data_IF_797251103899
#
_entry.id   IF_797251103899
#
_cell.length_a   1.000
_cell.length_b   1.000
_cell.length_c   1.000
_cell.angle_alpha   90.00
_cell.angle_beta   90.00
_cell.angle_gamma   90.00
#
_symmetry.space_group_name_H-M   'P 1'
#
loop_
_entity.id
_entity.type
_entity.pdbx_description
1 polymer ?
#
# COMPACT_ATOMS: atom_id res chain seq x y z
N UNK A 1 -24.68 -4.27 15.04
CA UNK A 1 -23.77 -5.16 14.28
C UNK A 1 -22.32 -4.60 14.20
N UNK A 2 -21.13 -4.62 15.04
CA UNK A 2 -19.87 -4.32 14.54
C UNK A 2 -18.89 -5.31 14.24
N UNK A 3 -18.32 -4.92 13.07
CA UNK A 3 -17.41 -5.53 11.99
C UNK A 3 -15.72 -4.73 12.92
N UNK A 4 -15.19 -5.51 13.37
CA UNK A 4 -13.72 -5.40 13.24
C UNK A 4 -13.13 -5.28 11.56
N UNK A 5 -12.06 -4.23 11.11
CA UNK A 5 -11.46 -4.22 10.14
C UNK A 5 -9.92 -3.97 10.01
N UNK A 6 -9.05 -4.83 10.11
CA UNK A 6 -8.13 -4.40 10.51
C UNK A 6 -6.82 -3.06 9.60
N UNK A 7 -6.18 -2.45 10.50
CA UNK A 7 -5.62 -1.37 10.17
C UNK A 7 -4.07 -1.83 9.46
N UNK A 8 -4.28 -2.59 8.38
CA UNK A 8 -3.80 -3.69 7.50
C UNK A 8 -3.37 -3.92 6.18
N UNK A 9 -2.33 -3.57 5.58
CA UNK A 9 -2.71 -4.80 4.35
C UNK A 9 -3.75 -4.25 3.52
N UNK A 10 -4.82 -4.79 3.40
CA UNK A 10 -5.63 -3.76 2.39
C UNK A 10 -6.45 -2.60 3.26
N UNK A 11 -6.06 -2.26 3.90
CA UNK A 11 -6.82 -1.04 4.46
C UNK A 11 -6.24 0.26 3.76
N UNK A 12 -5.32 -0.17 3.25
CA UNK A 12 -4.20 1.12 2.68
C UNK A 12 -4.84 1.50 1.19
N UNK A 13 -5.57 0.34 0.35
CA UNK A 13 -6.16 0.44 -0.76
C UNK A 13 -7.51 0.18 -0.92
N UNK A 14 -8.25 -0.37 0.35
CA UNK A 14 -9.53 -1.10 -0.12
C UNK A 14 -10.42 -0.83 0.96
N UNK A 15 -9.88 -0.46 1.82
CA UNK A 15 -11.15 0.24 2.64
C UNK A 15 -12.10 0.94 2.29
N UNK A 16 -11.51 1.97 1.37
CA UNK A 16 -13.13 2.85 1.28
C UNK A 16 -14.02 2.04 0.47
N UNK A 17 -13.86 0.77 -0.42
CA UNK A 17 -14.78 -0.14 -0.63
C UNK A 17 -15.42 -1.02 0.64
N UNK A 18 -14.84 -1.71 1.58
CA UNK A 18 -15.60 -2.22 2.93
C UNK A 18 -16.57 -1.27 3.32
N UNK A 19 -15.90 0.01 3.97
CA UNK A 19 -16.64 1.12 4.29
C UNK A 19 -17.52 1.26 3.96
N UNK A 20 -17.90 1.82 2.29
CA UNK A 20 -18.66 2.07 1.92
C UNK A 20 -19.87 0.41 1.97
N UNK A 21 -19.19 -0.45 1.63
CA UNK A 21 -20.55 -1.77 1.38
C UNK A 21 -21.43 -2.04 3.15
N UNK A 22 -20.64 -1.79 3.76
CA UNK A 22 -21.09 -2.47 5.33
C UNK A 22 -21.55 -1.29 5.42
N UNK A 23 -21.47 0.53 5.08
CA UNK A 23 -22.22 1.65 5.74
C UNK A 23 -23.43 1.91 5.51
N UNK A 24 -23.41 0.93 3.85
CA UNK A 24 -24.99 0.83 3.16
C UNK A 24 -25.88 -0.16 3.65
N UNK A 25 -25.04 -1.38 4.29
CA UNK A 25 -25.79 -2.61 4.76
C UNK A 25 -26.23 -2.18 6.53
N UNK A 26 -26.15 -0.87 6.86
CA UNK A 26 -26.31 -0.44 8.41
C UNK A 26 -25.64 -1.05 9.28
N UNK A 27 -23.68 -1.49 9.08
CA UNK A 27 -23.44 -2.29 9.55
C UNK A 27 -22.06 -0.98 10.19
N UNK A 28 -21.89 -1.42 11.42
CA UNK A 28 -20.56 -0.36 12.10
C UNK A 28 -19.58 -1.09 11.88
N UNK A 29 -18.50 -0.34 10.65
CA UNK A 29 -17.00 -0.64 10.96
C UNK A 29 -16.31 0.04 12.03
N UNK A 30 -15.69 -0.85 12.93
CA UNK A 30 -14.61 -0.49 13.62
C UNK A 30 -13.20 -0.68 13.36
N UNK A 31 -11.71 0.24 12.98
CA UNK A 31 -10.61 -0.19 12.62
C UNK A 31 -9.93 0.01 13.51
N UNK A 32 -9.20 -1.21 13.58
CA UNK A 32 -7.31 -1.17 14.83
C UNK A 32 -6.93 0.21 14.83
N UNK A 33 -6.59 0.55 16.47
CA UNK A 33 -6.10 1.97 16.11
C UNK A 33 -4.84 1.72 15.65
N UNK A 34 -4.14 3.05 15.50
CA UNK A 34 -2.51 3.21 14.71
C UNK A 34 -1.64 2.08 15.28
N UNK A 35 -0.86 1.94 14.20
CA UNK A 35 0.00 0.73 14.55
C UNK A 35 0.86 1.60 15.93
N UNK A 36 1.22 0.65 17.15
CA UNK A 36 2.03 0.70 18.30
C UNK A 36 2.51 -0.64 18.74
N UNK A 37 3.82 -0.30 19.91
CA UNK A 37 4.61 -1.26 19.94
C UNK A 37 3.94 -2.80 20.25
N UNK A 38 3.01 -2.61 21.20
CA UNK A 38 1.72 -3.20 21.65
C UNK A 38 1.42 -4.10 20.58
N UNK A 39 0.77 -3.41 19.77
CA UNK A 39 0.55 -4.20 18.31
C UNK A 39 1.57 -5.13 17.54
N UNK A 40 2.96 -4.26 17.50
CA UNK A 40 3.80 -5.31 16.46
C UNK A 40 4.10 -6.24 17.75
N UNK A 41 4.38 -6.17 18.64
CA UNK A 41 4.85 -7.63 19.40
C UNK A 41 3.39 -8.91 19.79
N UNK A 42 2.55 -7.87 19.73
CA UNK A 42 1.32 -9.33 19.40
C UNK A 42 1.41 -10.02 18.66
N UNK A 43 1.70 -9.23 17.28
CA UNK A 43 1.63 -9.92 15.51
C UNK A 43 2.98 -10.54 15.68
N UNK A 44 4.09 -10.26 16.30
CA UNK A 44 5.07 -11.35 15.73
C UNK A 44 4.88 -12.24 16.71
N UNK A 45 4.11 -12.53 18.32
CA UNK A 45 3.94 -13.77 18.83
C UNK A 45 2.66 -14.68 17.94
N UNK A 46 1.95 -14.28 17.31
CA UNK A 46 1.04 -14.72 16.85
C UNK A 46 1.22 -15.08 15.42
N UNK A 47 1.84 -14.59 14.82
CA UNK A 47 2.45 -14.79 13.05
C UNK A 47 3.64 -15.73 13.01
N UNK A 48 3.23 -16.28 12.11
CA UNK A 48 4.79 -16.99 11.80
C UNK A 48 6.19 -16.61 11.25
N UNK A 49 7.48 -17.20 11.85
CA UNK A 49 8.42 -16.64 11.51
C UNK A 49 8.75 -16.24 10.11
N UNK A 50 8.23 -17.05 9.23
CA UNK A 50 8.68 -16.90 8.04
C UNK A 50 7.61 -16.25 7.05
N UNK A 51 6.68 -15.42 8.25
CA UNK A 51 5.43 -14.92 7.31
C UNK A 51 6.19 -12.97 7.19
N UNK A 52 5.95 -12.18 6.34
CA UNK A 52 6.31 -10.98 6.37
C UNK A 52 5.76 -10.31 6.75
N UNK A 53 6.54 -8.90 7.29
CA UNK A 53 6.34 -8.02 8.16
C UNK A 53 4.93 -7.70 8.30
N UNK A 54 4.22 -7.24 6.75
CA UNK A 54 2.97 -6.74 6.75
C UNK A 54 1.73 -7.63 7.54
N UNK A 55 2.33 -9.08 7.29
CA UNK A 55 1.12 -9.81 7.51
C UNK A 55 1.18 -10.87 9.32
N UNK A 56 2.48 -10.16 9.91
CA UNK A 56 2.61 -10.40 11.47
C UNK A 56 2.08 -8.75 11.74
N UNK A 57 2.46 -7.55 11.59
CA UNK A 57 1.51 -6.46 11.58
C UNK A 57 -0.27 -6.86 11.61
N UNK A 58 -0.81 -7.62 10.39
CA UNK A 58 -2.30 -7.83 10.35
C UNK A 58 -2.35 -8.94 11.15
N UNK A 59 -1.76 -9.88 11.71
CA UNK A 59 -2.04 -10.50 13.18
C UNK A 59 -2.30 -9.76 14.37
N UNK A 60 -1.41 -8.34 14.73
CA UNK A 60 -1.12 -7.86 15.89
C UNK A 60 -2.53 -7.13 15.73
N UNK A 61 -3.17 -6.27 14.53
CA UNK A 61 -4.33 -5.31 14.58
C UNK A 61 -5.21 -6.63 14.97
N UNK A 62 -5.39 -7.75 14.44
CA UNK A 62 -6.71 -8.82 14.86
C UNK A 62 -6.42 -8.25 15.85
N UNK A 63 -5.72 -8.95 16.68
CA UNK A 63 -5.68 -9.03 18.65
C UNK A 63 -5.78 -7.46 18.96
N UNK A 64 -5.77 -6.54 18.36
CA UNK A 64 -6.64 -5.12 19.35
C UNK A 64 -8.03 -4.89 18.59
N UNK A 65 -8.51 -5.93 18.03
CA UNK A 65 -10.04 -5.95 17.99
C UNK A 65 -11.07 -6.76 18.60
N UNK A 66 -11.21 -6.48 19.82
CA UNK A 66 -11.50 -7.16 21.13
C UNK A 66 -13.65 -6.95 21.14
N UNK A 67 -13.23 -5.87 21.15
CA UNK A 67 -14.93 -5.09 21.05
C UNK A 67 -15.40 -4.89 19.60
N UNK A 68 -16.05 -6.34 18.87
CA UNK A 68 -16.39 -6.25 17.75
C UNK A 68 -17.31 -7.86 18.22
N UNK A 69 -18.37 -7.80 16.92
CA UNK A 69 -18.93 -8.39 17.17
C UNK A 69 -18.59 -9.95 16.22
N UNK A 70 -17.79 -9.89 15.22
CA UNK A 70 -17.14 -10.40 14.05
C UNK A 70 -15.50 -9.39 13.65
N UNK A 71 -14.97 -10.16 13.35
CA UNK A 71 -13.80 -9.51 12.31
C UNK A 71 -13.62 -10.38 10.63
N UNK A 72 -13.67 -9.04 10.06
CA UNK A 72 -13.56 -9.27 8.50
C UNK A 72 -12.57 -9.38 7.88
N UNK A 73 -11.98 -10.63 7.84
CA UNK A 73 -10.51 -10.94 6.65
C UNK A 73 -11.24 -11.47 5.49
N UNK A 74 -11.29 -10.61 4.43
CA UNK A 74 -11.68 -10.90 2.94
C UNK A 74 -10.34 -11.25 1.94
N UNK A 75 -10.60 -12.71 1.71
CA UNK A 75 -10.17 -13.20 0.40
C UNK A 75 -9.86 -12.29 -1.04
N UNK A 76 -9.33 -11.52 -1.12
CA UNK A 76 -8.64 -10.61 -2.27
C UNK A 76 -8.04 -11.84 -2.90
N UNK A 77 -8.78 -12.65 -3.79
CA UNK A 77 -8.23 -13.18 -5.35
C UNK A 77 -7.35 -12.49 -6.15
N UNK A 78 -7.81 -11.34 -6.61
CA UNK A 78 -7.31 -10.43 -7.35
C UNK A 78 -8.29 -9.53 -7.22
N UNK A 79 -7.83 -8.03 -7.85
CA UNK A 79 -8.56 -6.77 -7.94
C UNK A 79 -8.89 -6.34 -9.03
N UNK A 80 -8.48 -6.87 -10.29
CA UNK A 80 -8.37 -6.34 -11.50
C UNK A 80 -8.21 -7.51 -11.94
N UNK A 81 -8.72 -7.23 -13.50
CA UNK A 81 -8.66 -8.39 -14.90
C UNK A 81 -7.11 -9.01 -14.54
N UNK A 82 -7.01 -10.41 -15.12
CA UNK A 82 -5.71 -11.29 -15.80
C UNK A 82 -4.85 -11.33 -14.47
N UNK A 83 -4.93 -10.55 -13.04
CA UNK A 83 -3.85 -10.69 -12.12
C UNK A 83 -4.28 -11.47 -11.08
N UNK A 84 -3.32 -11.94 -9.92
CA UNK A 84 -3.93 -12.16 -8.21
C UNK A 84 -2.79 -11.38 -6.98
N UNK A 85 -3.81 -11.13 -6.41
CA UNK A 85 -2.43 -11.32 -5.38
C UNK A 85 -1.70 -11.85 -4.59
N UNK A 86 -0.76 -11.62 -3.74
CA UNK A 86 0.14 -12.47 -3.74
C UNK A 86 -0.08 -13.89 -2.66
N UNK A 87 0.48 -15.33 -2.71
CA UNK A 87 -0.22 -16.19 -1.96
C UNK A 87 -0.29 -15.90 -0.35
N UNK A 88 0.29 -15.22 -0.01
CA UNK A 88 0.46 -14.70 1.31
C UNK A 88 -0.79 -14.02 1.95
N UNK A 89 -1.37 -12.90 0.76
CA UNK A 89 -2.70 -12.23 0.95
C UNK A 89 -3.98 -13.05 0.34
N UNK A 90 -3.91 -14.56 -0.40
CA UNK A 90 -4.90 -15.45 -0.45
C UNK A 90 -4.43 -16.62 0.51
N UNK A 91 -4.05 -16.59 1.65
CA UNK A 91 -3.97 -17.38 2.66
C UNK A 91 -5.01 -16.52 3.80
N UNK A 92 -4.70 -15.48 3.99
CA UNK A 92 -4.94 -14.45 5.11
C UNK A 92 -6.25 -15.06 5.86
N UNK A 93 -7.63 -15.30 5.57
CA UNK A 93 -8.59 -16.12 6.40
C UNK A 93 -8.22 -17.52 7.19
N UNK A 94 -7.20 -18.06 6.56
CA UNK A 94 -6.76 -19.35 7.14
C UNK A 94 -5.94 -19.05 8.06
N UNK A 95 -5.07 -18.53 7.55
CA UNK A 95 -3.19 -18.41 7.87
C UNK A 95 -3.19 -17.56 9.22
N UNK A 96 -4.68 -16.78 9.22
CA UNK A 96 -4.26 -15.68 10.83
C UNK A 96 -5.59 -15.87 11.96
N UNK A 97 -6.49 -17.20 11.51
CA UNK A 97 -7.27 -17.66 12.49
C UNK A 97 -6.71 -17.56 13.91
N UNK A 98 -5.44 -18.19 14.00
CA UNK A 98 -4.50 -18.19 15.79
C UNK A 98 -4.48 -16.84 16.06
N UNK A 99 -4.28 -15.98 15.30
CA UNK A 99 -4.18 -14.60 15.54
C UNK A 99 -5.69 -13.31 16.05
N UNK A 100 -7.14 -14.59 15.99
CA UNK A 100 -8.32 -14.10 15.93
C UNK A 100 -8.64 -13.97 17.93
N UNK A 101 -9.04 -12.77 18.92
CA UNK A 101 -9.08 -13.16 19.75
C UNK A 101 -9.90 -14.58 19.91
N UNK A 102 -10.53 -15.47 20.97
CA UNK A 102 -11.16 -15.96 21.25
C UNK A 102 -12.76 -15.75 21.58
N UNK A 103 -13.64 -16.36 21.11
CA UNK A 103 -15.10 -16.45 20.60
C UNK A 103 -15.42 -15.19 19.74
N UNK A 104 -14.63 -14.65 19.16
CA UNK A 104 -14.95 -13.62 17.79
C UNK A 104 -14.95 -13.83 16.94
N UNK A 105 -16.13 -14.38 15.76
CA UNK A 105 -16.45 -15.16 14.82
C UNK A 105 -15.18 -14.48 13.32
N UNK A 106 -15.32 -14.94 12.89
CA UNK A 106 -14.10 -14.52 11.45
C UNK A 106 -15.28 -14.43 10.33
N UNK A 107 -15.58 -13.53 9.69
CA UNK A 107 -16.46 -13.08 8.24
C UNK A 107 -15.65 -13.02 6.95
N UNK A 108 -15.73 -13.92 5.75
CA UNK A 108 -14.76 -13.97 4.52
C UNK A 108 -15.49 -14.06 3.75
N UNK A 109 -15.36 -13.01 2.61
CA UNK A 109 -15.34 -13.34 1.58
C UNK A 109 -14.66 -13.94 0.15
N UNK A 110 -14.62 -14.25 -0.38
CA UNK A 110 -13.82 -14.76 -2.03
C UNK A 110 -13.72 -13.65 -2.78
N UNK A 111 -13.41 -12.65 -3.32
CA UNK A 111 -13.27 -11.48 -4.01
C UNK A 111 -12.35 -12.27 -5.08
N UNK A 112 -13.11 -11.94 -6.45
CA UNK A 112 -12.09 -12.45 -7.55
C UNK A 112 -12.37 -11.69 -8.56
N UNK A 113 -11.62 -10.44 -8.99
CA UNK A 113 -12.08 -9.46 -10.15
C UNK A 113 -11.74 -10.61 -11.51
N UNK A 114 -11.08 -10.88 -11.78
CA UNK A 114 -10.55 -12.14 -12.76
C UNK A 114 -12.01 -12.78 -13.48
N UNK A 115 -12.44 -13.16 -12.51
CA UNK A 115 -13.78 -13.80 -12.96
C UNK A 115 -15.29 -13.06 -13.07
N UNK A 116 -14.58 -11.35 -13.23
CA UNK A 116 -15.42 -9.94 -13.46
C UNK A 116 -16.53 -9.73 -12.39
N UNK A 117 -16.66 -8.30 -12.70
CA UNK A 117 -18.11 -7.76 -11.58
C UNK A 117 -19.02 -8.67 -11.40
N UNK A 118 -19.66 -9.59 -12.39
CA UNK A 118 -20.91 -10.17 -12.12
C UNK A 118 -20.73 -11.11 -10.88
N UNK A 119 -19.62 -11.90 -11.36
CA UNK A 119 -18.76 -13.00 -10.00
C UNK A 119 -18.83 -12.27 -8.87
N UNK A 120 -18.20 -11.44 -8.84
CA UNK A 120 -17.98 -10.82 -7.78
C UNK A 120 -19.14 -9.98 -7.01
N UNK A 121 -20.35 -9.72 -7.61
CA UNK A 121 -21.37 -9.38 -7.02
C UNK A 121 -22.11 -10.43 -6.57
N UNK A 122 -21.85 -11.72 -7.11
CA UNK A 122 -22.79 -12.81 -6.89
C UNK A 122 -22.15 -13.28 -5.34
N UNK A 123 -20.31 -13.12 -5.24
CA UNK A 123 -20.13 -13.97 -4.00
C UNK A 123 -20.58 -12.84 -2.66
N UNK A 124 -20.82 -11.34 -3.56
CA UNK A 124 -20.89 -10.50 -2.10
C UNK A 124 -22.35 -10.44 -1.98
N UNK A 125 -23.40 -11.21 -2.83
CA UNK A 125 -24.88 -11.42 -2.64
C UNK A 125 -24.66 -12.96 -2.10
N UNK A 126 -24.07 -13.81 -2.03
CA UNK A 126 -23.68 -15.26 -0.83
C UNK A 126 -23.54 -14.37 0.27
N UNK A 127 -22.47 -13.62 0.95
CA UNK A 127 -21.75 -13.38 1.87
C UNK A 127 -23.05 -12.09 2.78
N UNK A 128 -23.74 -11.38 2.01
CA UNK A 128 -25.08 -10.34 2.55
C UNK A 128 -25.70 -11.04 2.94
N UNK A 129 -25.85 -12.57 2.36
CA UNK A 129 -27.68 -13.25 2.33
C UNK A 129 -26.90 -13.75 4.31
N UNK A 130 -26.07 -14.37 4.22
CA UNK A 130 -25.46 -14.77 5.40
C UNK A 130 -25.47 -13.53 6.71
N UNK A 131 -25.01 -12.45 6.37
CA UNK A 131 -25.47 -11.02 7.16
C UNK A 131 -27.10 -10.99 7.21
N UNK A 132 -27.70 -11.75 6.90
CA UNK A 132 -29.37 -11.13 6.83
C UNK A 132 -30.21 -10.11 5.95
N UNK A 133 -28.96 -9.79 4.79
CA UNK A 133 -29.37 -9.04 3.88
C UNK A 133 -30.04 -9.17 2.81
N UNK A 134 -31.19 -8.69 1.94
CA UNK A 134 -31.93 -8.67 0.68
C UNK A 134 -30.72 -8.54 -0.76
N UNK A 135 -31.29 -9.43 -1.41
CA UNK A 135 -30.60 -9.20 -2.46
C UNK A 135 -30.44 -7.63 -3.04
N UNK A 136 -31.62 -6.87 -2.96
CA UNK A 136 -31.55 -5.31 -3.70
C UNK A 136 -30.78 -4.31 -2.91
N UNK A 137 -30.41 -4.78 -1.40
CA UNK A 137 -30.03 -3.72 -0.17
C UNK A 137 -28.11 -4.19 -0.66
N UNK A 138 -28.10 -5.39 -1.00
CA UNK A 138 -26.38 -5.90 -1.68
C UNK A 138 -26.16 -5.26 -2.43
N UNK A 139 -26.94 -5.15 -3.63
CA UNK A 139 -26.69 -4.47 -4.87
C UNK A 139 -26.23 -2.82 -4.74
N UNK A 140 -27.34 -2.33 -3.57
CA UNK A 140 -27.07 -0.96 -3.19
C UNK A 140 -25.58 -0.83 -3.01
N UNK A 141 -25.44 -1.82 -1.84
CA UNK A 141 -24.00 -1.67 -1.13
C UNK A 141 -23.00 -2.04 -1.92
N UNK A 142 -23.24 -2.57 -2.86
CA UNK A 142 -21.85 -3.02 -3.67
C UNK A 142 -21.77 -1.61 -5.14
N UNK A 143 -22.82 -0.83 -5.26
CA UNK A 143 -22.74 0.05 -6.24
C UNK A 143 -22.09 1.42 -4.89
N UNK A 144 -22.35 1.57 -3.68
CA UNK A 144 -22.16 2.74 -3.02
C UNK A 144 -20.59 2.38 -3.17
N UNK A 145 -19.79 0.79 -2.28
CA UNK A 145 -18.90 0.66 -2.46
C UNK A 145 -17.53 0.97 -3.50
N UNK A 146 -18.20 0.71 -5.02
CA UNK A 146 -17.14 1.02 -6.03
C UNK A 146 -17.41 2.80 -6.13
N UNK A 147 -18.57 3.44 -6.05
CA UNK A 147 -18.50 4.73 -5.84
C UNK A 147 -17.09 5.55 -5.17
N UNK A 148 -17.53 5.21 -3.57
CA UNK A 148 -16.32 5.22 -2.39
C UNK A 148 -15.00 4.63 -2.92
N UNK A 149 -14.70 3.86 -3.43
CA UNK A 149 -13.45 3.24 -4.09
C UNK A 149 -13.08 4.12 -5.18
N UNK A 150 -14.02 4.27 -6.04
CA UNK A 150 -13.19 5.29 -7.15
C UNK A 150 -13.28 6.68 -6.82
N UNK A 151 -13.78 7.48 -5.94
CA UNK A 151 -13.66 8.95 -5.34
C UNK A 151 -12.67 8.54 -4.65
N UNK A 152 -11.86 7.74 -3.74
CA UNK A 152 -10.69 7.73 -2.87
C UNK A 152 -9.52 7.29 -4.29
N UNK A 153 -9.49 6.35 -5.20
CA UNK A 153 -9.10 6.73 -6.05
C UNK A 153 -8.13 8.09 -6.78
N UNK A 154 -9.66 8.62 -7.76
CA UNK A 154 -9.62 9.97 -8.31
C UNK A 154 -8.88 10.87 -6.80
N UNK A 155 -9.08 10.96 -5.51
CA UNK A 155 -8.16 11.84 -5.00
C UNK A 155 -6.64 11.69 -4.62
N UNK A 156 -6.01 10.49 -5.22
CA UNK A 156 -4.84 10.24 -4.75
C UNK A 156 -3.78 10.61 -5.31
N UNK A 157 -3.97 12.01 -6.30
CA UNK A 157 -3.28 12.65 -6.79
C UNK A 157 -2.12 13.96 -5.82
N UNK A 158 -1.81 15.06 -6.88
CA UNK A 158 -0.58 15.97 -6.33
C UNK A 158 -1.34 16.38 -5.13
N UNK A 159 -0.98 16.69 -4.10
CA UNK A 159 -1.14 17.37 -2.65
C UNK A 159 -2.16 16.21 -1.87
N UNK A 160 -2.29 14.96 -2.17
CA UNK A 160 -3.03 13.78 -1.33
C UNK A 160 -2.43 13.64 -0.18
N UNK A 161 -2.75 13.40 0.84
CA UNK A 161 -2.83 12.82 2.20
C UNK A 161 -4.04 11.73 2.16
N UNK A 162 -3.00 10.45 2.76
CA UNK A 162 -3.67 9.65 2.98
C UNK A 162 -4.65 9.17 4.45
N UNK A 163 -3.83 10.26 5.36
CA UNK A 163 -4.58 10.00 6.58
C UNK A 163 -5.88 10.88 6.91
N UNK A 164 -5.68 11.68 5.65
CA UNK A 164 -6.89 12.98 5.84
C UNK A 164 -8.51 12.16 4.88
N UNK A 165 -7.82 11.44 3.84
CA UNK A 165 -9.23 10.74 2.86
C UNK A 165 -9.48 9.59 3.96
N UNK A 166 -8.95 8.75 4.38
CA UNK A 166 -9.58 8.03 5.43
C UNK A 166 -10.13 8.54 6.67
N UNK A 167 -10.11 9.48 7.02
CA UNK A 167 -10.86 10.25 7.90
C UNK A 167 -11.87 10.74 7.65
N UNK A 168 -12.14 11.57 6.68
CA UNK A 168 -13.33 11.96 5.71
C UNK A 168 -14.05 10.53 5.60
N UNK A 169 -13.61 9.37 4.94
CA UNK A 169 -14.07 7.86 4.65
C UNK A 169 -14.75 8.00 6.03
N UNK A 170 -13.87 7.87 7.28
CA UNK A 170 -14.59 7.19 8.89
C UNK A 170 -15.78 7.90 9.36
N UNK A 171 -15.40 9.64 9.04
CA UNK A 171 -16.45 10.95 9.11
C UNK A 171 -17.53 10.24 8.53
N UNK A 172 -17.75 10.26 7.52
CA UNK A 172 -18.73 9.91 6.63
C UNK A 172 -19.81 8.61 6.81
N UNK A 173 -18.85 7.49 7.27
CA UNK A 173 -19.69 6.47 8.01
C UNK A 173 -20.58 6.68 9.26
N UNK A 174 -20.23 7.43 9.84
CA UNK A 174 -20.58 7.99 11.64
C UNK A 174 -21.74 8.85 11.28
N UNK A 175 -21.95 9.56 9.59
CA UNK A 175 -23.30 10.11 9.57
C UNK A 175 -22.71 11.80 9.75
N UNK A 176 -21.19 12.13 10.44
CA UNK A 176 -21.02 13.31 10.85
C UNK A 176 -20.76 14.51 9.60
N UNK A 177 -21.34 14.71 9.25
CA UNK A 177 -21.60 15.79 7.91
C UNK A 177 -21.06 16.82 8.58
N UNK A 178 -19.66 17.11 8.46
CA UNK A 178 -18.72 18.38 9.16
C UNK A 178 -19.74 19.35 10.18
N UNK A 179 -18.92 19.10 11.43
CA UNK A 179 -18.50 20.34 11.98
C UNK A 179 -17.51 19.74 13.25
N UNK A 180 -16.78 20.43 13.45
CA UNK A 180 -15.80 20.36 14.75
C UNK A 180 -14.31 19.74 14.12
N UNK A 181 -13.49 20.36 13.92
CA UNK A 181 -11.94 20.39 13.55
C UNK A 181 -11.86 20.14 15.35
N UNK A 182 -11.52 18.52 15.85
CA UNK A 182 -10.61 17.93 16.67
C UNK A 182 -9.25 18.11 16.67
N UNK A 183 -8.54 18.73 16.62
CA UNK A 183 -7.35 19.28 16.51
C UNK A 183 -6.54 18.17 17.71
N UNK A 184 -6.42 16.61 17.42
CA UNK A 184 -5.59 16.16 18.09
C UNK A 184 -4.38 15.07 17.14
N UNK A 185 -4.81 14.98 15.84
CA UNK A 185 -3.64 14.55 14.82
C UNK A 185 -2.32 16.24 14.49
N UNK A 186 -1.49 15.29 15.07
CA UNK A 186 -0.44 16.55 14.18
C UNK A 186 -0.15 17.41 13.40
N UNK A 187 -0.98 18.41 12.99
CA UNK A 187 -1.04 19.16 12.02
C UNK A 187 0.16 18.78 10.95
N UNK A 188 0.45 17.44 10.36
CA UNK A 188 1.49 17.53 9.38
C UNK A 188 1.62 19.19 8.57
N UNK A 189 3.32 19.65 8.28
CA UNK A 189 3.08 20.91 8.44
C UNK A 189 2.78 21.14 7.52
N UNK A 190 2.69 22.76 7.38
CA UNK A 190 1.84 22.58 5.72
C UNK A 190 2.69 22.72 4.92
N UNK A 191 2.70 21.86 3.81
CA UNK A 191 3.72 21.74 1.98
C UNK A 191 3.20 22.91 1.36
N UNK A 192 3.72 24.33 1.54
CA UNK A 192 3.57 25.20 0.94
C UNK A 192 4.54 25.47 0.37
N UNK A 193 4.60 26.09 -0.78
CA UNK A 193 5.73 26.44 -1.82
C UNK A 193 6.47 25.63 -2.38
N UNK A 194 5.99 25.38 -3.69
CA UNK A 194 7.16 24.75 -4.96
C UNK A 194 8.20 25.57 -4.93
N UNK A 195 9.37 25.25 -3.94
CA UNK A 195 10.67 25.73 -4.57
C UNK A 195 11.37 24.86 -5.76
N UNK A 196 10.98 24.75 -6.84
CA UNK A 196 11.69 24.87 -8.02
C UNK A 196 13.34 23.99 -7.88
N UNK A 197 13.82 24.16 -6.80
CA UNK A 197 15.41 23.98 -6.94
C UNK A 197 15.40 22.49 -5.47
N UNK A 198 14.21 22.18 -4.91
CA UNK A 198 13.83 21.22 -4.13
C UNK A 198 13.97 19.53 -4.90
N UNK A 199 14.29 18.93 -4.24
CA UNK A 199 14.42 17.97 -4.83
C UNK A 199 12.97 17.04 -4.70
N UNK A 200 12.96 16.25 -6.31
CA UNK A 200 11.62 15.33 -6.05
C UNK A 200 12.51 13.59 -6.53
N UNK A 201 11.78 12.89 -5.47
CA UNK A 201 11.81 11.60 -5.13
C UNK A 201 10.87 10.52 -5.35
N UNK A 202 10.96 9.72 -5.64
CA UNK A 202 9.75 8.68 -5.85
C UNK A 202 9.81 7.49 -4.87
N UNK A 203 9.14 7.65 -3.97
CA UNK A 203 8.74 6.43 -2.62
C UNK A 203 8.00 4.95 -3.75
N UNK A 204 8.61 3.96 -3.66
CA UNK A 204 8.03 3.27 -4.81
C UNK A 204 8.16 1.51 -3.73
N UNK A 205 6.80 1.04 -3.35
CA UNK A 205 6.87 0.15 -2.69
C UNK A 205 5.37 -0.20 -2.43
N UNK A 206 4.71 -1.23 -1.43
CA UNK A 206 3.37 -1.25 -1.15
C UNK A 206 3.10 -0.15 -0.40
N UNK A 207 1.39 0.18 -0.71
CA UNK A 207 0.78 1.17 0.19
C UNK A 207 0.77 0.93 1.85
N UNK A 208 0.80 -0.22 1.85
CA UNK A 208 0.74 -0.77 3.52
C UNK A 208 1.75 -0.62 3.93
N UNK A 209 2.68 -0.59 3.56
CA UNK A 209 4.53 -0.45 3.93
C UNK A 209 4.78 1.14 3.72
N UNK A 210 4.54 2.09 3.00
CA UNK A 210 4.63 3.66 2.37
C UNK A 210 3.83 4.25 3.17
N UNK A 211 2.86 4.04 3.49
CA UNK A 211 1.57 4.70 4.59
C UNK A 211 1.87 4.39 6.21
N UNK A 212 2.20 3.08 6.55
CA UNK A 212 2.39 2.26 7.77
C UNK A 212 3.70 3.61 8.33
N UNK A 213 3.53 4.25 9.27
CA UNK A 213 4.39 5.27 10.35
C UNK A 213 5.43 4.53 11.21
N UNK A 214 4.69 3.21 11.88
CA UNK A 214 5.41 2.95 13.02
C UNK A 214 6.23 1.96 12.41
N UNK A 215 6.18 0.97 11.39
CA UNK A 215 6.81 0.04 10.71
C UNK A 215 7.91 0.46 9.73
N UNK A 216 7.64 1.47 9.74
CA UNK A 216 8.63 2.48 8.43
C UNK A 216 9.57 3.74 9.20
N UNK A 217 8.95 3.64 10.40
CA UNK A 217 10.07 4.49 11.09
C UNK A 217 9.69 6.08 10.74
N UNK A 218 8.37 6.42 10.27
CA UNK A 218 8.17 7.29 9.43
C UNK A 218 8.88 8.32 8.11
N UNK A 219 9.80 6.98 7.42
CA UNK A 219 10.25 7.38 6.19
C UNK A 219 9.35 8.41 5.50
N UNK A 220 8.11 8.28 5.45
CA UNK A 220 7.48 9.10 4.53
C UNK A 220 7.53 10.41 4.83
N UNK A 221 6.97 10.78 6.18
CA UNK A 221 7.30 12.05 6.95
C UNK A 221 8.76 13.12 6.76
N UNK A 222 9.44 11.83 6.83
CA UNK A 222 11.29 12.43 7.16
C UNK A 222 11.66 12.56 5.59
N UNK A 223 10.68 11.98 4.64
CA UNK A 223 11.18 12.01 3.27
C UNK A 223 10.67 13.90 3.09
N UNK A 224 9.37 13.96 3.23
CA UNK A 224 8.43 15.41 3.05
C UNK A 224 8.98 16.27 3.68
N UNK A 225 10.48 15.78 4.64
CA UNK A 225 10.73 17.35 5.00
C UNK A 225 12.01 17.78 4.21
N UNK A 226 12.37 16.67 3.33
CA UNK A 226 13.62 17.02 2.61
C UNK A 226 13.83 16.80 1.40
N UNK A 227 12.26 16.58 0.66
CA UNK A 227 12.13 16.52 -0.71
C UNK A 227 10.61 16.29 -1.63
N UNK A 228 10.21 16.74 -2.19
CA UNK A 228 8.96 16.95 -3.15
C UNK A 228 9.09 15.13 -3.07
N UNK A 229 7.65 14.47 -2.71
CA UNK A 229 7.92 12.60 -3.03
C UNK A 229 6.54 12.59 -3.90
N UNK A 230 6.69 11.86 -4.41
CA UNK A 230 6.11 11.24 -5.39
C UNK A 230 5.88 9.57 -4.87
N UNK A 231 4.36 9.24 -4.95
CA UNK A 231 4.25 7.71 -4.51
C UNK A 231 3.41 6.97 -5.43
N UNK A 232 3.47 5.60 -6.26
CA UNK A 232 3.34 4.32 -7.08
C UNK A 232 1.51 4.91 -6.94
N UNK A 233 0.70 5.68 -5.51
CA UNK A 233 -0.99 5.42 -5.85
C UNK A 233 -1.30 6.92 -6.54
N UNK A 234 -0.25 7.76 -7.02
CA UNK A 234 -0.01 8.65 -7.42
C UNK A 234 -0.66 8.90 -9.07
N UNK A 235 -0.18 7.69 -9.91
CA UNK A 235 0.19 7.28 -10.78
C UNK A 235 -1.29 6.74 -11.20
N UNK A 236 -1.84 7.27 -12.88
CA UNK A 236 -3.65 6.73 -13.16
C UNK A 236 -2.91 5.47 -13.54
N UNK A 237 -4.12 4.39 -13.20
CA UNK A 237 -3.67 2.95 -14.46
C UNK A 237 -3.81 2.85 -15.10
N UNK A 238 -3.89 3.72 -16.35
CA UNK A 238 -3.74 4.05 -17.45
C UNK A 238 -2.12 3.89 -18.05
N UNK A 239 -1.21 4.77 -17.40
CA UNK A 239 -0.28 5.44 -17.37
C UNK A 239 0.76 4.05 -16.55
N UNK A 240 0.16 3.45 -16.20
CA UNK A 240 0.67 2.32 -15.00
C UNK A 240 0.65 1.02 -16.32
N UNK A 241 -0.15 1.02 -16.92
CA UNK A 241 -0.48 -0.20 -17.93
C UNK A 241 0.09 0.33 -19.38
N UNK A 242 0.50 1.55 -19.85
CA UNK A 242 1.37 1.69 -20.63
C UNK A 242 3.11 1.36 -20.44
N UNK A 243 2.96 1.59 -19.56
CA UNK A 243 5.03 1.19 -19.38
C UNK A 243 4.71 -0.21 -18.70
N UNK A 244 4.49 -1.12 -18.75
CA UNK A 244 4.19 -2.59 -18.58
C UNK A 244 4.38 -3.13 -19.73
N UNK A 245 4.10 -2.26 -21.00
CA UNK A 245 4.11 -3.16 -22.58
C UNK A 245 5.52 -3.05 -22.79
N UNK A 246 6.73 -2.63 -21.79
CA UNK A 246 8.36 -2.95 -22.23
C UNK A 246 8.51 -4.49 -21.93
N UNK A 247 7.82 -5.14 -21.27
CA UNK A 247 8.15 -6.65 -20.19
C UNK A 247 7.99 -7.60 -21.60
N UNK A 248 8.95 -7.97 -21.82
CA UNK A 248 8.23 -9.81 -22.25
C UNK A 248 7.55 -10.10 -21.73
N UNK A 249 7.67 -10.26 -20.64
CA UNK A 249 6.48 -11.20 -20.24
C UNK A 249 5.37 -10.32 -18.99
N UNK A 250 4.44 -10.51 -19.39
CA UNK A 250 3.54 -10.18 -18.47
C UNK A 250 3.51 -10.64 -16.51
N UNK A 251 3.79 -9.25 -15.64
CA UNK A 251 3.09 -9.64 -14.15
C UNK A 251 1.89 -10.00 -13.95
N UNK A 252 2.21 -11.12 -13.55
CA UNK A 252 0.84 -11.81 -13.02
C UNK A 252 0.17 -11.23 -11.20
N UNK A 253 1.03 -10.51 -10.75
CA UNK A 253 0.43 -10.06 -9.37
C UNK A 253 0.23 -8.44 -9.87
N UNK A 254 -0.97 -8.06 -8.80
CA UNK A 254 -1.62 -6.65 -9.46
C UNK A 254 -0.38 -5.65 -8.53
N UNK A 255 -0.08 -5.77 -7.73
CA UNK A 255 0.85 -4.59 -6.79
C UNK A 255 2.34 -4.65 -7.67
N UNK A 256 2.67 -5.75 -8.03
CA UNK A 256 3.75 -6.02 -9.27
C UNK A 256 3.89 -5.04 -10.29
N UNK A 257 2.52 -5.11 -10.73
CA UNK A 257 2.48 -4.25 -11.77
C UNK A 257 2.26 -3.02 -11.78
N UNK A 258 1.50 -2.30 -10.61
CA UNK A 258 1.14 -1.32 -10.24
C UNK A 258 3.24 -0.33 -9.92
N UNK A 259 3.67 -1.43 -9.14
CA UNK A 259 5.07 -0.99 -8.61
C UNK A 259 6.03 -0.65 -9.47
N UNK A 260 5.77 -1.73 -10.61
CA UNK A 260 6.79 -1.50 -11.56
C UNK A 260 6.42 -0.88 -12.81
N UNK A 261 5.15 -0.74 -13.27
CA UNK A 261 5.15 0.22 -13.89
C UNK A 261 4.76 1.62 -13.38
N UNK A 262 4.08 2.23 -12.53
CA UNK A 262 4.62 3.63 -12.02
C UNK A 262 6.65 3.75 -11.70
N UNK A 263 7.16 2.85 -11.32
CA UNK A 263 8.14 2.88 -11.41
C UNK A 263 9.17 3.08 -12.79
N UNK A 264 8.73 2.15 -13.75
CA UNK A 264 9.20 2.91 -15.18
C UNK A 264 8.81 4.31 -15.42
N UNK A 265 7.60 4.55 -15.10
CA UNK A 265 7.62 5.78 -15.22
C UNK A 265 8.90 6.97 -14.78
N UNK A 266 8.61 6.64 -13.28
CA UNK A 266 9.63 7.74 -12.63
C UNK A 266 11.32 7.71 -12.90
N UNK A 267 11.78 5.64 -13.58
CA UNK A 267 12.61 5.82 -13.83
C UNK A 267 13.11 6.46 -15.70
N UNK A 268 12.02 7.15 -16.38
CA UNK A 268 12.40 7.92 -17.37
C UNK A 268 11.89 9.16 -17.31
N UNK A 269 11.22 9.65 -16.19
CA UNK A 269 10.94 10.96 -15.75
C UNK A 269 11.97 12.00 -15.66
N UNK A 270 12.25 13.05 -16.52
CA UNK A 270 13.50 13.98 -15.68
C UNK A 270 13.43 14.61 -14.45
N UNK A 271 12.29 14.89 -14.33
CA UNK A 271 11.45 15.88 -13.05
C UNK A 271 12.11 14.98 -11.92
N UNK A 272 12.39 13.35 -11.59
CA UNK A 272 12.16 12.52 -10.36
C UNK A 272 14.20 12.46 -10.45
N UNK A 273 14.39 12.89 -9.54
CA UNK A 273 15.68 12.79 -8.98
C UNK A 273 17.11 11.74 -8.44
N UNK A 274 15.49 11.28 -7.93
CA UNK A 274 15.84 9.53 -7.41
C UNK A 274 14.93 8.84 -7.08
N UNK A 275 15.28 7.39 -7.05
CA UNK A 275 14.19 6.90 -6.68
C UNK A 275 14.32 5.36 -5.49
N UNK A 276 13.43 5.60 -4.17
CA UNK A 276 13.29 4.43 -3.44
C UNK A 276 12.36 3.72 -3.46
N UNK A 277 13.07 2.76 -2.99
CA UNK A 277 12.10 1.31 -3.11
C UNK A 277 12.22 0.91 -1.96
N UNK A 278 10.85 0.73 -0.91
CA UNK A 278 10.79 0.29 0.50
C UNK A 278 10.06 -1.26 -0.29
N UNK A 279 10.67 -1.86 0.60
CA UNK A 279 10.43 -3.71 0.55
C UNK A 279 10.53 -3.89 2.25
N UNK A 280 9.77 -5.40 2.28
CA UNK A 280 9.92 -6.06 3.83
C UNK A 280 10.57 -7.06 3.63
N UNK A 281 11.30 -7.66 4.41
CA UNK A 281 11.73 -9.33 4.80
C UNK A 281 10.28 -10.13 4.70
N UNK A 282 10.66 -11.15 3.74
CA UNK A 282 9.99 -12.43 3.94
C UNK A 282 8.85 -12.11 2.43
N UNK A 283 9.04 -11.08 1.68
CA UNK A 283 7.91 -10.57 0.47
C UNK A 283 8.67 -10.99 -0.81
N UNK A 284 8.19 -12.10 -1.67
CA UNK A 284 8.35 -12.92 -2.38
C UNK A 284 7.93 -11.93 -3.28
N UNK A 285 7.01 -11.32 -3.52
CA UNK A 285 6.43 -10.74 -4.90
C UNK A 285 7.58 -9.31 -5.22
N UNK A 286 8.50 -8.63 -4.32
CA UNK A 286 9.04 -7.82 -4.11
C UNK A 286 10.46 -8.12 -4.53
N UNK A 287 10.85 -9.25 -4.28
CA UNK A 287 12.19 -10.06 -4.73
C UNK A 287 12.40 -10.17 -6.03
N UNK A 288 11.72 -10.11 -6.63
CA UNK A 288 11.48 -10.16 -8.18
C UNK A 288 11.33 -8.66 -8.46
N UNK A 289 10.23 -8.10 -8.22
CA UNK A 289 9.90 -6.36 -8.79
C UNK A 289 11.36 -5.47 -8.49
N UNK A 290 11.72 -5.60 -7.51
CA UNK A 290 13.05 -4.60 -7.11
C UNK A 290 13.84 -4.94 -7.91
N UNK A 291 14.47 -6.38 -8.51
CA UNK A 291 15.90 -6.29 -9.47
C UNK A 291 15.06 -5.75 -10.40
N UNK A 292 14.27 -5.84 -11.38
CA UNK A 292 13.15 -5.64 -12.36
C UNK A 292 14.01 -3.89 -12.58
N UNK A 293 13.67 -3.33 -11.72
CA UNK A 293 13.17 -1.78 -11.50
C UNK A 293 14.91 -1.02 -11.13
N UNK A 294 16.00 -1.95 -10.23
CA UNK A 294 16.77 -1.72 -10.05
C UNK A 294 17.64 -1.74 -11.31
N UNK A 295 17.47 -2.87 -12.13
CA UNK A 295 18.40 -3.05 -13.33
C UNK A 295 18.20 -1.88 -14.34
N UNK A 296 16.58 -1.47 -14.53
CA UNK A 296 16.43 -0.16 -15.39
C UNK A 296 16.89 1.13 -14.84
N UNK A 297 16.35 1.31 -13.58
CA UNK A 297 17.22 2.34 -13.36
C UNK A 297 18.23 2.48 -13.23
N UNK A 298 19.26 1.84 -13.20
CA UNK A 298 20.85 1.04 -13.72
C UNK A 298 21.06 1.73 -15.03
N UNK A 299 20.87 0.86 -15.77
CA UNK A 299 20.24 0.96 -17.29
C UNK A 299 20.39 2.82 -18.17
N UNK A 300 19.45 3.29 -16.83
CA UNK A 300 18.84 4.54 -17.77
C UNK A 300 19.92 5.87 -16.56
N UNK A 301 20.80 5.39 -15.69
CA UNK A 301 21.56 6.22 -14.46
C UNK A 301 20.77 6.58 -13.43
N UNK A 302 19.61 6.33 -13.59
CA UNK A 302 18.89 7.16 -12.19
C UNK A 302 19.13 6.50 -10.70
N UNK A 303 19.05 7.57 -10.08
CA UNK A 303 19.72 7.40 -8.67
C UNK A 303 18.50 6.05 -8.34
N UNK A 304 19.04 5.01 -7.39
CA UNK A 304 18.22 3.91 -6.77
C UNK A 304 19.01 3.65 -5.83
N UNK A 305 17.97 4.03 -4.57
CA UNK A 305 17.87 3.10 -3.31
C UNK A 305 17.20 1.91 -3.10
N UNK A 306 17.22 0.61 -2.32
CA UNK A 306 15.93 -0.06 -1.60
C UNK A 306 16.93 -0.27 -0.73
N UNK A 307 15.21 0.08 0.23
CA UNK A 307 15.43 -0.55 1.95
C UNK A 307 14.38 -1.30 2.18
N UNK A 308 14.65 -2.01 2.50
CA UNK A 308 14.44 -3.37 3.58
C UNK A 308 13.33 -3.41 4.74
N UNK A 309 12.56 -3.28 5.34
CA UNK A 309 12.13 -3.11 6.66
C UNK A 309 11.84 -4.58 7.02
N UNK A 310 12.32 -4.88 8.12
CA UNK A 310 12.18 -5.94 9.14
C UNK A 310 12.12 -5.58 10.57
N UNK A 311 11.64 -6.44 11.48
CA UNK A 311 11.00 -6.23 12.66
C UNK A 311 12.08 -5.72 14.00
N UNK A 312 13.63 -6.06 13.51
CA UNK A 312 15.02 -5.15 14.07
C UNK A 312 15.50 -4.15 13.76
N UNK A 313 14.50 -3.63 12.50
CA UNK A 313 14.90 -2.52 11.88
C UNK A 313 15.13 -1.31 12.74
N UNK A 314 16.46 -0.85 12.87
CA UNK A 314 16.92 -0.08 13.61
C UNK A 314 16.42 1.70 13.07
N UNK A 315 16.05 2.39 14.03
CA UNK A 315 15.95 3.97 12.96
C UNK A 315 17.41 4.77 12.75
N UNK A 316 18.10 5.05 14.06
CA UNK A 316 19.44 5.18 12.97
C UNK A 316 20.30 5.19 12.04
N UNK A 317 20.33 3.41 11.42
CA UNK A 317 20.69 2.78 10.12
C UNK A 317 19.78 3.32 9.13
N UNK A 318 18.45 3.20 9.35
CA UNK A 318 17.39 4.04 8.05
C UNK A 318 17.29 5.80 7.83
N UNK A 319 17.68 6.38 8.75
CA UNK A 319 17.62 7.73 8.89
C UNK A 319 19.29 7.95 8.43
N UNK A 320 20.26 7.86 8.70
CA UNK A 320 21.57 7.73 8.23
C UNK A 320 21.70 7.42 6.29
N UNK A 321 21.01 6.56 5.82
CA UNK A 321 20.96 5.91 4.71
C UNK A 321 19.83 7.05 3.57
N UNK A 322 19.21 7.28 3.99
CA UNK A 322 18.00 8.36 3.75
C UNK A 322 18.95 9.47 3.62
N UNK A 323 19.61 10.21 4.40
CA UNK A 323 20.29 11.02 4.55
C UNK A 323 21.59 11.03 3.73
N UNK A 324 22.43 9.98 3.62
CA UNK A 324 23.12 9.64 2.80
C UNK A 324 22.69 9.76 0.93
N UNK A 325 21.74 8.79 0.73
CA UNK A 325 20.97 9.14 -0.42
C UNK A 325 20.29 10.86 -0.92
N UNK A 326 19.80 11.83 -0.16
CA UNK A 326 19.20 12.82 -0.24
C UNK A 326 20.63 13.49 -0.87
N UNK A 327 21.68 13.62 0.34
CA UNK A 327 22.65 14.17 -0.17
C UNK A 327 23.41 13.83 -1.88
N UNK A 328 23.44 13.04 -1.88
CA UNK A 328 23.83 12.37 -3.34
C UNK A 328 23.21 12.85 -4.54
N UNK A 329 21.82 12.59 -4.02
CA UNK A 329 21.05 13.24 -5.59
C UNK A 329 20.77 14.86 -4.81
N UNK A 330 21.53 15.78 -4.36
CA UNK A 330 21.60 17.08 -4.47
C UNK A 330 23.05 17.52 -4.95
N UNK A 331 24.48 16.89 -4.34
CA UNK A 331 25.12 16.70 -5.26
C UNK A 331 25.11 16.49 -6.87
N UNK A 332 24.34 15.67 -7.43
CA UNK A 332 23.93 15.06 -8.63
C UNK A 332 23.44 15.71 -9.04
N UNK A 333 22.58 16.58 -8.84
CA UNK A 333 21.99 17.81 -9.17
C UNK A 333 22.62 19.24 -9.82
N UNK A 334 23.51 19.41 -8.67
CA UNK A 334 24.40 20.72 -8.66
C UNK A 334 25.67 20.55 -9.04
N UNK A 335 26.69 19.56 -9.11
CA UNK A 335 27.56 19.43 -9.51
C UNK A 335 27.84 18.83 -10.55
N UNK A 336 26.85 18.45 -11.20
CA UNK A 336 27.15 17.20 -12.77
C UNK A 336 28.75 16.73 -12.62
N UNK A 337 28.61 15.43 -12.49
CA UNK A 337 29.08 14.50 -13.40
C UNK A 337 28.26 13.55 -13.56
N UNK A 338 27.87 13.09 -14.99
CA UNK A 338 27.08 11.73 -15.34
C UNK A 338 28.20 10.49 -15.32
N UNK A 339 28.27 10.27 -13.98
CA UNK A 339 29.47 9.37 -14.05
C UNK A 339 28.69 8.27 -13.36
N UNK A 340 28.34 6.72 -13.84
CA UNK A 340 28.14 6.06 -13.56
C UNK A 340 28.66 5.55 -12.29
N UNK A 341 28.01 5.27 -11.40
CA UNK A 341 28.58 4.65 -9.70
C UNK A 341 28.82 3.15 -10.16
N UNK A 342 28.21 2.71 -11.34
CA UNK A 342 28.74 1.34 -12.01
C UNK A 342 29.63 1.27 -13.20
N UNK A 343 30.55 2.47 -14.03
CA UNK A 343 31.46 2.34 -14.75
C UNK A 343 30.58 2.21 -16.12
N UNK A 344 31.41 2.35 -16.90
CA UNK A 344 31.47 1.69 -18.47
C UNK A 344 31.13 0.26 -18.40
N UNK A 345 29.49 -0.36 -19.18
CA UNK A 345 29.90 -1.97 -19.03
C UNK A 345 30.98 -2.23 -19.80
N UNK A 346 31.87 -2.97 -19.56
CA UNK A 346 33.04 -2.99 -20.67
C UNK A 346 32.47 -4.55 -21.31
N UNK A 347 31.86 -4.96 -21.57
CA UNK A 347 30.91 -5.86 -22.09
C UNK A 347 29.72 -6.00 -22.32
N UNK A 348 29.71 -5.44 -23.90
CA UNK A 348 28.46 -6.27 -24.39
C UNK A 348 28.58 -7.12 -25.72
N UNK A 349 29.48 -7.30 -25.87
CA UNK A 349 29.70 -8.28 -26.90
C UNK A 349 30.73 -9.59 -25.93
N UNK A 350 30.59 -9.87 -25.07
CA UNK A 350 31.58 -11.28 -24.47
C UNK A 350 30.40 -12.75 -25.13
N UNK A 351 28.93 -11.97 -25.65
CA UNK A 351 27.81 -13.22 -25.80
C UNK A 351 28.04 -13.60 -27.45
N UNK A 352 28.75 -12.86 -28.59
CA UNK A 352 29.45 -13.37 -29.58
C UNK A 352 30.22 -14.07 -29.64
N UNK A 353 30.58 -15.33 -29.27
CA UNK A 353 31.40 -16.87 -29.51
C UNK A 353 30.42 -17.84 -29.67
#
# INVERSE_FOLDING_TARGET
MKIGFPRALFYYDYFPFWAGFFHQLGIEVVTSPPTHRQIMEQGLKKASDETCLPLKLLAGHIQALEKVDAIFLPRMVSVEADTYNCPKFLGIPETLLPAVPSGIPVLSVTLNWRKGKRQVLKDLQVFGLQLGKGKAEIRKAFSLAQEWQKRYQASNGTGWDFQESICEIENATKGLTNSQNDTTIPKQIPISFHDPDRLKIALVGHSYLTHEPYANLNLLGRLRQKAEVELVQHIRQEDVDANLLRLRKKLFWHHAKQIYGAGNMFVMDPKIDGIIYLSCFGCGTDSMVQELLARFAREQHKPYMMITLDEHSGEAGLVTRLEAFIDMAERRKVHEGYVSAHGKCLDRDSNTL
#
